data_IF_711698652313
#
_entry.id   IF_711698652313
#
_cell.length_a   1.000
_cell.length_b   1.000
_cell.length_c   1.000
_cell.angle_alpha   90.00
_cell.angle_beta   90.00
_cell.angle_gamma   90.00
#
_symmetry.space_group_name_H-M   'P 1'
#
loop_
_entity.id
_entity.type
_entity.pdbx_description
1 polymer ?
#
# COMPACT_ATOMS: atom_id res chain seq x y z
N UNK A 1 -0.09 11.10 8.21
CA UNK A 1 0.93 10.10 8.66
C UNK A 1 2.45 10.90 9.04
N UNK A 2 3.24 10.06 9.14
CA UNK A 2 4.78 10.44 8.84
C UNK A 2 5.46 11.52 8.28
N UNK A 3 6.64 12.41 8.51
CA UNK A 3 6.67 12.88 7.15
C UNK A 3 7.33 11.59 6.34
N UNK A 4 7.99 11.01 6.55
CA UNK A 4 8.71 10.04 5.47
C UNK A 4 7.63 9.06 4.82
N UNK A 5 6.40 8.91 5.06
CA UNK A 5 5.17 8.57 4.70
C UNK A 5 5.35 9.78 3.39
N UNK A 6 5.13 11.32 3.75
CA UNK A 6 4.43 11.94 3.09
C UNK A 6 5.78 12.42 1.92
N UNK A 7 7.19 12.34 1.96
CA UNK A 7 7.44 12.45 0.99
C UNK A 7 7.01 11.17 0.06
N UNK A 8 6.81 9.90 0.41
CA UNK A 8 7.01 8.70 -0.07
C UNK A 8 5.31 8.76 -1.40
N UNK A 9 4.30 9.67 -0.75
CA UNK A 9 3.54 9.51 -1.24
C UNK A 9 3.41 10.93 -2.39
N UNK A 10 4.38 11.88 -2.03
CA UNK A 10 4.31 12.94 -3.32
C UNK A 10 5.46 12.17 -4.37
N UNK A 11 5.85 10.85 -4.25
CA UNK A 11 6.65 10.53 -5.32
C UNK A 11 6.05 9.80 -6.11
N UNK A 12 5.03 8.96 -5.42
CA UNK A 12 4.25 8.37 -6.39
C UNK A 12 2.68 8.69 -6.82
N UNK A 13 2.32 10.23 -6.02
CA UNK A 13 1.11 10.94 -6.27
C UNK A 13 1.70 12.89 -5.95
N UNK A 14 2.12 13.03 -6.88
CA UNK A 14 2.58 14.97 -6.25
C UNK A 14 1.69 15.83 -6.22
N UNK A 15 0.16 15.05 -6.86
CA UNK A 15 -0.99 16.43 -6.48
C UNK A 15 -1.81 15.59 -5.18
N UNK A 16 -0.95 14.60 -4.46
CA UNK A 16 -2.19 14.37 -3.21
C UNK A 16 -1.71 15.33 -2.54
N UNK A 17 -2.39 15.68 -1.61
CA UNK A 17 -2.10 16.93 -0.29
C UNK A 17 -1.57 15.85 0.88
N UNK A 18 -0.66 15.99 1.37
CA UNK A 18 -0.12 15.84 2.47
C UNK A 18 0.23 16.70 3.44
N UNK A 19 -0.10 15.93 5.43
CA UNK A 19 1.03 16.90 5.74
C UNK A 19 1.25 15.81 7.32
N UNK A 20 2.09 15.91 7.36
CA UNK A 20 3.24 15.67 8.27
C UNK A 20 2.54 15.48 10.32
N UNK A 21 2.37 14.79 10.81
CA UNK A 21 2.18 15.07 11.95
C UNK A 21 3.64 14.65 13.07
N UNK A 22 3.92 13.87 12.75
CA UNK A 22 5.46 13.82 13.48
C UNK A 22 6.96 13.57 11.84
N UNK A 23 7.69 13.23 12.91
CA UNK A 23 8.99 13.31 12.28
C UNK A 23 9.72 11.86 13.63
N UNK A 24 10.78 11.11 12.48
CA UNK A 24 11.38 10.09 13.05
C UNK A 24 12.90 10.47 13.60
N UNK A 25 12.95 10.61 14.77
CA UNK A 25 14.60 10.74 14.73
C UNK A 25 15.57 9.87 15.27
N UNK A 26 16.20 9.17 14.92
CA UNK A 26 16.99 7.59 15.54
C UNK A 26 15.45 7.16 15.88
N UNK A 27 15.91 6.63 17.14
CA UNK A 27 14.84 5.76 17.66
C UNK A 27 13.78 6.51 18.65
N UNK A 28 13.43 7.78 18.39
CA UNK A 28 12.32 8.78 18.86
C UNK A 28 11.63 9.62 17.29
N UNK A 29 10.60 9.87 18.29
CA UNK A 29 9.90 10.79 17.36
C UNK A 29 9.62 12.40 18.03
N UNK A 30 9.60 13.06 16.96
CA UNK A 30 8.99 14.64 17.37
C UNK A 30 7.39 15.16 16.57
N UNK A 31 6.41 14.80 17.90
CA UNK A 31 5.06 15.33 16.71
C UNK A 31 4.89 16.69 16.99
N UNK A 32 4.03 17.11 16.47
CA UNK A 32 3.21 18.35 16.64
C UNK A 32 2.25 18.24 17.66
N UNK A 33 1.96 19.64 18.41
CA UNK A 33 0.77 19.95 19.22
C UNK A 33 -0.25 19.18 18.97
N UNK A 34 -1.08 18.39 19.27
CA UNK A 34 -2.59 18.11 18.82
C UNK A 34 -3.96 18.47 18.58
N UNK A 35 -3.43 19.97 19.04
CA UNK A 35 -4.05 20.91 18.55
C UNK A 35 -4.11 21.46 17.21
N UNK A 36 -3.15 21.64 16.88
CA UNK A 36 -2.11 21.95 15.43
C UNK A 36 -2.41 21.05 14.54
N UNK A 37 -1.49 19.46 15.16
CA UNK A 37 -2.14 18.94 14.00
C UNK A 37 -3.26 18.63 13.08
N UNK A 38 -4.59 18.60 14.21
CA UNK A 38 -6.09 18.60 13.91
C UNK A 38 -6.44 19.99 13.17
N UNK A 39 -5.84 21.17 13.64
CA UNK A 39 -6.26 22.23 12.49
C UNK A 39 -5.96 21.88 11.38
N UNK A 40 -4.54 21.60 11.17
CA UNK A 40 -3.99 21.51 9.89
C UNK A 40 -4.68 19.89 9.31
N UNK A 41 -4.72 18.82 9.32
CA UNK A 41 -5.64 18.01 9.12
C UNK A 41 -7.12 18.50 8.13
N UNK A 42 -7.81 19.34 9.64
CA UNK A 42 -8.98 20.26 9.00
C UNK A 42 -8.74 20.95 7.75
N UNK A 43 -7.96 21.72 7.64
CA UNK A 43 -7.45 22.58 6.76
C UNK A 43 -7.08 21.71 5.43
N UNK A 44 -6.24 20.91 5.50
CA UNK A 44 -6.26 19.86 3.93
C UNK A 44 -7.16 19.40 4.15
N UNK A 45 -7.83 18.66 4.36
CA UNK A 45 -9.24 18.23 4.14
C UNK A 45 -10.10 19.27 3.75
N UNK A 46 -10.26 20.16 3.99
CA UNK A 46 -10.80 21.78 3.32
C UNK A 46 -10.79 21.72 1.70
N UNK A 47 -9.18 21.63 2.14
CA UNK A 47 -8.47 22.17 0.71
C UNK A 47 -8.45 20.65 -0.45
N UNK A 48 -8.48 20.08 -0.03
CA UNK A 48 -9.03 18.50 -0.89
C UNK A 48 -10.13 18.46 -1.20
N UNK A 49 -11.04 18.29 -0.45
CA UNK A 49 -12.37 18.82 -1.61
C UNK A 49 -12.22 19.97 -2.49
N UNK A 50 -11.84 21.08 -2.07
CA UNK A 50 -12.54 22.07 -2.98
C UNK A 50 -11.55 22.13 -4.48
N UNK A 51 -10.86 20.98 -4.38
CA UNK A 51 -9.63 21.01 -5.66
C UNK A 51 -10.43 19.57 -6.56
N UNK A 52 -9.86 19.93 -8.06
CA UNK A 52 -9.47 18.79 -8.47
C UNK A 52 -9.33 17.87 -8.40
N UNK A 53 -9.91 16.51 -8.45
CA UNK A 53 -8.98 15.64 -7.54
C UNK A 53 -9.18 14.22 -8.55
N UNK A 54 -8.99 14.77 -9.66
CA UNK A 54 -8.72 13.87 -11.01
C UNK A 54 -7.85 13.21 -11.01
N UNK A 55 -6.70 13.89 -10.73
CA UNK A 55 -5.05 14.21 -11.16
C UNK A 55 -4.82 12.96 -10.09
N UNK A 56 -5.39 12.53 -9.33
CA UNK A 56 -4.78 12.24 -7.88
C UNK A 56 -5.41 10.28 -8.10
N UNK A 57 -6.18 10.28 -8.96
CA UNK A 57 -6.89 8.94 -9.24
C UNK A 57 -6.11 8.23 -9.67
N UNK A 58 -5.53 6.66 -9.13
CA UNK A 58 -4.65 5.89 -10.23
C UNK A 58 -5.66 5.04 -10.94
N UNK A 59 -5.66 5.42 -12.22
CA UNK A 59 -5.69 4.60 -13.41
C UNK A 59 -4.96 3.25 -13.04
N UNK A 60 -5.56 1.74 -12.28
CA UNK A 60 -4.98 0.72 -12.16
C UNK A 60 -5.13 -0.41 -13.74
N UNK A 61 -4.14 -1.30 -14.06
CA UNK A 61 -4.40 -1.85 -15.02
C UNK A 61 -5.71 -3.14 -14.63
N UNK A 62 -6.10 -3.59 -16.34
CA UNK A 62 -7.49 -4.65 -16.08
C UNK A 62 -7.17 -5.73 -15.68
N UNK A 63 -6.02 -6.81 -15.65
CA UNK A 63 -5.37 -7.76 -14.70
C UNK A 63 -4.03 -7.05 -14.04
N UNK A 64 -3.91 -8.65 -12.87
CA UNK A 64 -2.46 -8.56 -12.05
C UNK A 64 -1.88 -9.62 -11.96
N UNK A 65 -0.98 -9.54 -11.73
CA UNK A 65 0.10 -10.76 -11.47
C UNK A 65 1.06 -10.71 -10.56
N UNK A 66 0.50 -11.30 -9.53
CA UNK A 66 1.26 -11.53 -8.35
C UNK A 66 2.22 -12.71 -8.12
N UNK A 67 3.59 -12.16 -8.25
CA UNK A 67 4.61 -13.49 -7.66
C UNK A 67 5.24 -13.37 -6.46
N UNK A 68 5.45 -14.35 -5.52
CA UNK A 68 5.80 -14.63 -4.40
C UNK A 68 6.70 -15.62 -4.17
N UNK A 69 7.84 -15.20 -3.83
CA UNK A 69 9.09 -15.99 -3.69
C UNK A 69 9.32 -16.32 -2.18
N UNK A 70 9.12 -17.95 -1.71
CA UNK A 70 8.84 -18.03 -0.19
C UNK A 70 10.30 -18.52 0.36
N UNK A 71 10.43 -18.52 1.59
CA UNK A 71 11.90 -18.93 1.72
C UNK A 71 12.00 -20.18 1.97
N UNK A 72 10.46 -20.91 2.24
CA UNK A 72 10.52 -22.25 2.65
C UNK A 72 9.98 -23.07 1.51
N UNK A 73 10.44 -24.06 0.81
CA UNK A 73 9.75 -25.16 -0.58
C UNK A 73 8.10 -25.54 0.51
N UNK A 74 7.87 -26.03 1.16
CA UNK A 74 6.58 -26.60 1.95
C UNK A 74 5.31 -25.55 1.93
N UNK A 75 5.81 -24.22 2.44
CA UNK A 75 4.84 -22.86 2.07
C UNK A 75 4.55 -22.75 0.49
N UNK A 76 5.66 -22.31 0.20
CA UNK A 76 5.04 -22.25 -1.37
C UNK A 76 4.64 -24.04 -2.38
N UNK A 77 4.56 -24.57 -1.92
CA UNK A 77 3.79 -26.00 -2.60
C UNK A 77 2.56 -25.68 -1.76
N UNK A 78 1.94 -25.72 -0.33
CA UNK A 78 0.96 -25.20 0.03
C UNK A 78 0.07 -23.83 -1.01
N UNK A 79 0.79 -22.91 -1.21
CA UNK A 79 0.16 -21.72 -1.21
C UNK A 79 0.06 -22.54 -3.23
N UNK A 80 0.88 -23.21 -3.37
CA UNK A 80 -0.02 -23.40 -5.34
C UNK A 80 -1.08 -24.12 -5.02
N UNK A 81 -1.81 -24.81 -4.18
CA UNK A 81 -2.83 -25.69 -4.34
C UNK A 81 -3.97 -24.12 -4.04
N UNK A 82 -3.82 -23.32 -3.50
CA UNK A 82 -5.00 -22.18 -3.77
C UNK A 82 -5.84 -22.16 -5.05
N UNK A 83 -6.63 -21.65 -5.29
CA UNK A 83 -7.60 -22.03 -6.55
C UNK A 83 -6.70 -20.75 -7.68
N UNK A 84 -6.33 -21.31 -8.28
CA UNK A 84 -5.75 -20.25 -9.60
C UNK A 84 -4.78 -20.09 -9.61
N UNK A 85 -4.01 -20.28 -8.66
CA UNK A 85 -2.34 -20.63 -8.29
C UNK A 85 -1.38 -21.37 -9.38
N UNK A 86 -0.22 -20.86 -9.23
CA UNK A 86 0.74 -21.86 -10.06
C UNK A 86 2.17 -21.84 -9.60
N UNK A 87 2.44 -22.67 -9.08
CA UNK A 87 3.70 -23.11 -8.72
C UNK A 87 4.66 -22.85 -10.05
N UNK A 88 5.79 -22.18 -10.03
CA UNK A 88 6.45 -21.65 -10.85
C UNK A 88 7.95 -22.78 -10.23
N UNK A 89 8.45 -22.27 -9.81
CA UNK A 89 9.43 -23.35 -9.69
C UNK A 89 9.38 -23.99 -8.14
N UNK A 90 10.54 -24.45 -7.17
CA UNK A 90 10.27 -24.89 -6.09
C UNK A 90 9.79 -23.79 -4.34
N UNK A 91 9.80 -22.81 -5.34
CA UNK A 91 9.85 -21.27 -4.32
C UNK A 91 9.01 -20.35 -4.55
N UNK A 92 8.40 -20.09 -5.68
CA UNK A 92 7.85 -19.29 -6.13
C UNK A 92 6.41 -19.73 -6.98
N UNK A 93 5.44 -18.99 -6.40
CA UNK A 93 4.03 -19.27 -6.74
C UNK A 93 3.70 -18.02 -7.34
N UNK A 94 2.68 -18.04 -8.41
CA UNK A 94 2.21 -17.09 -9.00
C UNK A 94 0.68 -16.95 -9.25
N UNK A 95 0.02 -15.98 -8.84
CA UNK A 95 -1.53 -15.83 -8.92
C UNK A 95 -2.13 -14.67 -9.64
N UNK A 96 -2.83 -14.83 -10.77
CA UNK A 96 -3.58 -13.69 -11.66
C UNK A 96 -4.88 -13.59 -11.47
N UNK A 97 -5.33 -11.98 -11.65
CA UNK A 97 -6.72 -11.87 -11.29
C UNK A 97 -7.19 -11.01 -11.96
N UNK A 98 -8.36 -10.43 -12.66
CA UNK A 98 -8.15 -8.95 -12.39
C UNK A 98 -9.42 -8.15 -11.44
N UNK A 99 -9.74 -9.24 -10.84
CA UNK A 99 -10.41 -8.06 -9.48
C UNK A 99 -8.83 -8.18 -8.55
N UNK A 100 -8.49 -7.04 -7.98
CA UNK A 100 -7.39 -6.74 -7.15
C UNK A 100 -7.87 -7.09 -5.65
N UNK A 101 -8.89 -7.24 -5.44
CA UNK A 101 -9.46 -7.75 -4.00
C UNK A 101 -8.87 -9.14 -3.80
N UNK A 102 -9.16 -10.05 -4.98
CA UNK A 102 -8.56 -11.40 -4.97
C UNK A 102 -7.35 -11.79 -4.95
N UNK A 103 -6.34 -10.88 -5.23
CA UNK A 103 -4.89 -10.47 -5.39
C UNK A 103 -4.72 -10.71 -3.75
N UNK A 104 -5.51 -9.39 -3.22
CA UNK A 104 -5.06 -9.80 -1.54
C UNK A 104 -5.52 -10.56 -0.67
N UNK A 105 -6.90 -11.11 -1.03
CA UNK A 105 -7.18 -12.38 -0.22
C UNK A 105 -6.05 -13.59 -0.60
N UNK A 106 -5.62 -13.76 -1.67
CA UNK A 106 -4.45 -14.94 -2.02
C UNK A 106 -3.66 -14.70 -0.81
N UNK A 107 -3.25 -13.17 -0.96
CA UNK A 107 -1.44 -12.67 0.13
C UNK A 107 -2.32 -13.45 1.23
N UNK A 108 -3.21 -12.65 1.73
CA UNK A 108 -4.20 -13.18 3.35
C UNK A 108 -4.27 -14.96 3.69
N UNK A 109 -4.45 -16.09 2.64
CA UNK A 109 -4.42 -17.23 3.22
C UNK A 109 -3.31 -17.17 2.40
N UNK A 110 -1.94 -17.36 1.74
CA UNK A 110 -0.93 -17.86 1.79
C UNK A 110 0.06 -17.77 2.23
N UNK A 111 0.46 -16.58 2.88
CA UNK A 111 1.45 -15.33 3.56
C UNK A 111 1.70 -15.65 4.79
N UNK A 112 0.34 -15.31 5.54
CA UNK A 112 0.17 -15.83 7.01
C UNK A 112 -0.04 -16.90 7.75
#
# INVERSE_FOLDING_TARGET
GDAGLCEEVKDVSPNTLCHATMVGVGDSTISIQPIESRNAIRNKVKESLLRDISSCIWNHPSSFTLKIRFIKQQTAYRASHYLGAKLLDAKTVSFSDDDYDNIMRFILFTVV
#
